data_IF_602880982340
#
_entry.id   IF_602880982340
#
_cell.length_a   1.000
_cell.length_b   1.000
_cell.length_c   1.000
_cell.angle_alpha   90.00
_cell.angle_beta   90.00
_cell.angle_gamma   90.00
#
_symmetry.space_group_name_H-M   'P 1'
#
loop_
_entity.id
_entity.type
_entity.pdbx_description
1 polymer ?
#
# COMPACT_ATOMS: atom_id res chain seq x y z
N UNK A 1 8.33 0.70 0.24
CA UNK A 1 8.27 0.19 1.28
C UNK A 1 7.32 -1.00 1.39
N UNK A 2 7.33 -2.10 1.41
CA UNK A 2 6.82 -3.13 1.53
C UNK A 2 6.99 -3.93 2.92
N UNK A 3 5.42 -4.75 3.53
CA UNK A 3 5.89 -5.83 3.67
C UNK A 3 4.48 -7.04 3.08
N UNK A 4 5.33 -7.98 3.17
CA UNK A 4 4.94 -8.98 2.26
C UNK A 4 5.76 -9.50 0.80
N UNK A 5 5.75 -9.87 0.07
CA UNK A 5 4.26 -10.80 -0.47
C UNK A 5 4.34 -12.18 0.84
N UNK A 6 5.37 -12.77 0.96
CA UNK A 6 5.33 -14.38 1.57
C UNK A 6 5.59 -13.94 3.35
N UNK A 7 3.99 -13.55 3.63
CA UNK A 7 3.17 -13.60 5.02
C UNK A 7 3.13 -14.42 5.99
N UNK A 8 4.13 -15.69 5.74
CA UNK A 8 3.78 -17.23 6.64
C UNK A 8 4.21 -17.26 8.03
N UNK A 9 4.30 -16.57 8.78
CA UNK A 9 4.19 -16.41 9.52
C UNK A 9 3.08 -16.22 10.60
N UNK A 10 2.77 -16.41 11.97
CA UNK A 10 1.41 -16.44 12.90
C UNK A 10 0.94 -14.84 13.20
N UNK A 11 2.07 -14.02 13.08
CA UNK A 11 2.34 -12.57 13.42
C UNK A 11 3.76 -12.09 12.89
N UNK A 12 2.99 -10.82 12.69
CA UNK A 12 4.06 -9.69 11.99
C UNK A 12 3.59 -8.31 12.62
N UNK A 13 4.48 -7.79 13.61
CA UNK A 13 4.22 -6.65 14.10
C UNK A 13 5.27 -5.56 14.73
N UNK A 14 4.71 -4.54 15.45
CA UNK A 14 5.61 -3.45 15.54
C UNK A 14 7.00 -3.32 14.64
N UNK A 15 5.83 -2.63 14.11
CA UNK A 15 7.37 -2.70 12.69
C UNK A 15 7.18 -0.82 12.69
N UNK A 16 8.26 -0.69 12.45
CA UNK A 16 8.35 1.30 12.14
C UNK A 16 9.06 1.40 11.29
N UNK A 17 8.69 2.46 10.51
CA UNK A 17 9.50 2.62 9.01
C UNK A 17 9.26 4.30 9.29
N UNK A 18 10.59 5.00 10.21
CA UNK A 18 10.17 6.20 9.99
C UNK A 18 11.87 6.91 9.48
N UNK A 19 11.48 8.20 9.12
CA UNK A 19 12.57 9.19 7.97
C UNK A 19 13.02 8.67 7.29
N UNK A 20 12.54 8.63 6.25
CA UNK A 20 13.02 8.15 5.25
C UNK A 20 12.54 8.98 3.88
N UNK A 21 13.31 9.19 2.90
CA UNK A 21 13.17 9.78 1.63
C UNK A 21 12.81 9.36 0.61
N UNK A 22 11.91 8.63 -0.45
CA UNK A 22 11.70 7.68 -1.32
C UNK A 22 11.47 8.87 -2.56
N UNK A 23 12.55 8.41 -3.52
CA UNK A 23 12.28 9.01 -4.91
C UNK A 23 12.35 8.18 -6.29
N UNK A 24 11.65 8.94 -6.96
CA UNK A 24 11.35 8.21 -8.20
C UNK A 24 10.41 7.11 -8.21
N UNK A 25 9.87 7.22 -7.48
CA UNK A 25 8.26 6.41 -6.85
C UNK A 25 6.87 6.29 -7.87
N UNK A 26 7.12 4.78 -8.70
CA UNK A 26 6.82 4.29 -9.75
C UNK A 26 5.40 3.37 -9.23
N UNK A 27 5.51 2.78 -8.37
CA UNK A 27 4.31 1.64 -7.66
C UNK A 27 3.64 2.18 -6.11
N UNK A 28 3.11 0.97 -6.19
CA UNK A 28 3.12 1.17 -4.45
C UNK A 28 4.47 1.69 -3.36
N UNK A 29 3.74 2.59 -2.53
CA UNK A 29 4.99 2.98 -1.73
C UNK A 29 4.53 2.63 -0.51
N UNK A 30 3.85 2.92 0.17
CA UNK A 30 4.28 2.37 1.67
C UNK A 30 2.95 1.12 1.80
N UNK A 31 2.96 -0.16 1.70
CA UNK A 31 2.49 -1.44 1.83
C UNK A 31 2.49 -2.29 2.66
N UNK A 32 1.46 -3.31 2.77
CA UNK A 32 1.17 -4.70 3.33
C UNK A 32 0.52 -5.53 2.28
N UNK A 33 1.27 -6.20 1.75
CA UNK A 33 0.68 -7.63 0.62
C UNK A 33 0.57 -8.72 1.43
N UNK A 34 -0.39 -8.68 1.81
CA UNK A 34 -0.29 -10.29 2.88
C UNK A 34 -1.34 -11.21 1.77
N UNK A 35 -0.68 -12.33 1.79
CA UNK A 35 -1.12 -13.16 0.78
C UNK A 35 -1.22 -13.94 1.45
N UNK A 36 -0.59 -14.68 2.93
CA UNK A 36 -0.80 -15.82 3.65
C UNK A 36 -1.67 -15.85 5.09
N UNK A 37 -0.93 -16.27 5.89
CA UNK A 37 -1.77 -16.79 7.63
C UNK A 37 -1.49 -15.29 8.61
N UNK A 38 -0.39 -14.79 7.93
CA UNK A 38 0.01 -13.55 8.96
C UNK A 38 -1.21 -12.73 9.82
N UNK A 39 -1.15 -12.30 11.01
CA UNK A 39 -1.58 -11.31 11.47
C UNK A 39 -0.64 -10.04 11.35
N UNK A 40 -1.15 -9.27 10.15
CA UNK A 40 0.17 -7.71 10.24
C UNK A 40 -0.38 -6.45 11.25
N UNK A 41 0.01 -6.35 12.50
CA UNK A 41 -0.36 -4.79 12.95
C UNK A 41 0.65 -4.56 13.65
N UNK A 42 -0.01 -3.51 14.61
CA UNK A 42 1.14 -2.27 14.87
C UNK A 42 2.32 -1.79 14.19
N UNK A 43 1.93 -1.46 13.07
CA UNK A 43 2.37 -1.05 11.88
C UNK A 43 2.51 0.73 12.11
N UNK A 44 3.93 1.28 12.26
CA UNK A 44 4.02 2.77 11.94
C UNK A 44 5.06 3.00 10.81
N UNK A 45 4.31 4.24 9.97
CA UNK A 45 5.51 4.52 9.04
C UNK A 45 5.29 5.89 9.08
N UNK A 46 6.28 6.82 9.61
CA UNK A 46 6.31 7.97 9.75
C UNK A 46 7.27 9.27 9.35
N UNK A 47 6.97 10.31 9.64
CA UNK A 47 7.95 11.36 8.79
C UNK A 47 8.74 10.62 7.50
N UNK A 48 8.37 10.52 6.71
CA UNK A 48 8.72 9.74 5.42
C UNK A 48 8.02 10.88 4.13
N UNK A 49 8.82 11.41 3.45
CA UNK A 49 8.73 12.00 2.26
C UNK A 49 8.75 11.41 1.00
N UNK A 50 7.89 11.22 0.01
CA UNK A 50 8.18 10.93 -1.07
C UNK A 50 7.80 10.87 -2.14
N UNK A 51 8.83 11.57 -3.40
CA UNK A 51 8.67 11.89 -4.55
C UNK A 51 8.82 10.84 -5.49
N UNK A 52 7.42 10.99 -6.08
CA UNK A 52 7.13 10.35 -7.49
C UNK A 52 7.89 10.84 -8.48
N UNK A 53 7.92 9.59 -9.61
CA UNK A 53 8.10 9.43 -11.30
C UNK A 53 6.86 10.05 -11.84
N UNK A 54 6.63 11.64 -12.06
CA UNK A 54 6.29 11.67 -13.30
C UNK A 54 6.09 11.64 -14.67
N UNK A 55 7.35 11.57 -14.82
CA UNK A 55 8.05 11.12 -16.38
C UNK A 55 8.07 9.73 -16.83
N UNK A 56 8.46 9.07 -15.83
CA UNK A 56 8.42 7.67 -16.14
C UNK A 56 7.58 7.03 -15.35
N UNK A 57 6.26 6.00 -16.17
CA UNK A 57 5.69 5.25 -15.91
C UNK A 57 6.07 4.21 -14.88
N UNK A 58 5.20 3.08 -14.68
CA UNK A 58 5.96 2.12 -13.78
C UNK A 58 6.31 1.13 -15.07
N UNK A 59 7.03 0.77 -15.45
CA UNK A 59 7.78 -0.40 -16.07
C UNK A 59 6.75 -1.43 -16.01
N UNK A 60 6.05 -2.48 -17.55
CA UNK A 60 5.57 -3.70 -17.54
C UNK A 60 6.32 -5.00 -16.94
N UNK A 61 6.02 -5.67 -16.51
CA UNK A 61 6.81 -6.97 -16.10
C UNK A 61 6.63 -7.87 -17.58
N UNK A 62 7.56 -8.23 -18.09
CA UNK A 62 8.29 -9.17 -19.16
C UNK A 62 7.80 -10.22 -18.16
N UNK A 63 6.92 -11.19 -19.08
CA UNK A 63 6.23 -12.41 -18.39
C UNK A 63 6.62 -13.68 -19.59
N UNK A 64 7.38 -13.27 -20.80
CA UNK A 64 7.89 -14.35 -21.23
C UNK A 64 8.76 -13.79 -22.26
N UNK A 65 9.77 -14.77 -22.94
CA UNK A 65 11.25 -14.23 -24.13
C UNK A 65 10.42 -13.80 -25.12
N UNK A 66 9.05 -14.55 -25.40
CA UNK A 66 8.59 -14.35 -26.44
C UNK A 66 7.43 -12.50 -26.33
N UNK A 67 7.81 -11.81 -25.38
CA UNK A 67 6.28 -11.13 -25.13
C UNK A 67 7.76 -10.02 -25.56
N UNK A 68 7.19 -8.87 -26.59
CA UNK A 68 8.09 -7.36 -26.80
C UNK A 68 7.39 -6.54 -25.62
N UNK A 69 8.45 -6.68 -25.09
CA UNK A 69 8.60 -4.81 -23.74
C UNK A 69 8.40 -4.10 -24.76
N UNK A 70 6.93 -3.02 -24.30
CA UNK A 70 6.45 -2.29 -25.05
C UNK A 70 6.54 -1.14 -23.88
N UNK A 71 7.69 -0.98 -23.02
CA UNK A 71 7.93 0.26 -22.06
C UNK A 71 6.64 0.45 -20.99
N UNK A 72 6.46 1.65 -20.35
CA UNK A 72 5.72 1.59 -19.11
C UNK A 72 4.57 1.45 -19.54
N UNK A 73 3.71 1.35 -18.59
CA UNK A 73 2.21 1.40 -18.87
C UNK A 73 1.21 2.83 -18.45
N UNK A 74 1.01 3.51 -19.58
CA UNK A 74 1.00 4.82 -19.29
C UNK A 74 -0.63 5.29 -18.55
N UNK A 75 -1.34 4.47 -18.25
CA UNK A 75 -2.48 4.19 -17.00
C UNK A 75 -2.01 3.95 -16.01
N UNK A 76 -1.01 3.31 -15.52
CA UNK A 76 -0.31 2.96 -14.72
C UNK A 76 -0.56 4.54 -13.28
N UNK A 77 -1.03 4.37 -12.02
CA UNK A 77 -0.97 5.23 -11.10
C UNK A 77 0.01 4.71 -9.91
N UNK A 78 0.53 5.57 -9.58
CA UNK A 78 1.42 4.98 -8.07
C UNK A 78 0.03 5.09 -6.96
N UNK A 79 0.47 4.14 -5.76
CA UNK A 79 -0.46 4.25 -4.82
C UNK A 79 0.58 4.94 -3.74
N UNK A 80 -0.07 5.28 -3.05
CA UNK A 80 0.78 6.07 -1.43
C UNK A 80 0.65 5.27 -0.50
N UNK A 81 -0.23 4.48 -0.31
CA UNK A 81 -0.17 3.64 0.85
C UNK A 81 -1.52 2.30 -0.29
N UNK A 82 -1.11 0.98 0.11
CA UNK A 82 -1.56 -0.33 0.00
C UNK A 82 -1.62 -0.88 0.74
N UNK A 83 -3.06 -1.58 1.22
CA UNK A 83 -2.85 -2.25 2.45
C UNK A 83 -3.94 -3.74 1.95
N UNK A 84 -3.03 -5.16 1.47
CA UNK A 84 -4.00 -5.63 1.18
C UNK A 84 -4.28 -7.13 1.47
N UNK A 85 -5.22 -7.81 1.70
CA UNK A 85 -4.85 -9.32 1.85
C UNK A 85 -5.38 -10.39 0.45
N UNK A 86 -4.72 -11.24 0.08
CA UNK A 86 -5.23 -11.78 -1.37
C UNK A 86 -4.67 -13.21 -1.01
N UNK A 87 -4.78 -13.63 -2.22
CA UNK A 87 -4.16 -15.23 -2.61
C UNK A 87 -3.70 -15.26 -4.14
N UNK A 88 -2.33 -15.35 -3.66
CA UNK A 88 -1.09 -15.32 -4.63
C UNK A 88 -0.63 -16.69 -4.90
N UNK A 89 -0.85 -17.55 -6.00
CA UNK A 89 0.13 -18.48 -6.42
C UNK A 89 0.94 -19.23 -6.07
N UNK A 90 1.54 -17.97 -6.01
CA UNK A 90 3.14 -18.31 -6.22
C UNK A 90 3.55 -17.86 -5.43
N UNK A 91 2.64 -17.07 -4.20
CA UNK A 91 3.94 -16.42 -2.86
C UNK A 91 2.99 -17.16 -1.61
N UNK A 92 1.26 -17.42 -1.47
CA UNK A 92 0.54 -18.10 -0.51
C UNK A 92 1.13 -19.29 -0.60
N UNK A 93 1.45 -20.21 0.85
CA UNK A 93 1.97 -21.29 1.16
C UNK A 93 0.54 -22.02 0.97
N UNK A 94 -0.73 -22.23 1.27
CA UNK A 94 -1.90 -22.45 1.18
C UNK A 94 -2.71 -21.71 0.66
N UNK A 95 -3.88 -22.43 0.39
CA UNK A 95 -4.93 -21.51 -0.72
C UNK A 95 -5.92 -21.34 0.35
N UNK A 96 -6.46 -22.05 1.87
CA UNK A 96 -7.18 -21.51 2.86
C UNK A 96 -7.26 -20.34 3.57
N UNK A 97 -5.66 -20.42 4.32
CA UNK A 97 -5.50 -19.83 5.19
C UNK A 97 -5.30 -18.42 5.11
N UNK A 98 -5.56 -17.40 5.26
CA UNK A 98 -5.73 -15.84 5.55
C UNK A 98 -5.17 -15.32 6.47
N UNK A 99 -4.56 -13.77 6.40
CA UNK A 99 -4.10 -13.69 7.73
C UNK A 99 -5.25 -12.29 8.04
N UNK A 100 -5.00 -11.31 8.60
CA UNK A 100 -5.89 -10.21 9.10
C UNK A 100 -4.72 -8.55 9.18
N UNK A 101 -5.22 -7.88 8.48
CA UNK A 101 -3.81 -6.47 8.63
C UNK A 101 -4.88 -5.34 9.70
N UNK A 102 -4.27 -4.84 10.58
CA UNK A 102 -4.72 -3.67 11.54
C UNK A 102 -3.73 -2.87 12.36
N UNK A 103 -4.25 -2.13 12.92
CA UNK A 103 -3.57 -0.82 13.65
C UNK A 103 -2.31 -0.41 12.84
N UNK A 104 -2.40 0.10 11.70
CA UNK A 104 -1.41 1.13 10.52
C UNK A 104 -2.03 2.04 10.70
N UNK A 105 -0.33 3.15 11.15
CA UNK A 105 -0.73 4.29 11.05
C UNK A 105 -0.10 4.96 10.22
N UNK A 106 0.10 5.63 9.33
CA UNK A 106 0.68 6.74 8.71
C UNK A 106 0.85 7.96 9.10
N UNK A 107 1.54 8.52 9.66
CA UNK A 107 2.32 9.85 10.22
C UNK A 107 2.88 10.82 9.47
N UNK A 108 2.31 11.78 9.27
CA UNK A 108 3.55 13.08 8.53
C UNK A 108 3.60 12.60 7.33
N UNK A 109 3.40 12.01 6.50
CA UNK A 109 3.51 11.68 5.31
C UNK A 109 3.23 12.78 4.01
N UNK A 110 4.37 13.09 3.73
CA UNK A 110 4.61 14.11 2.43
C UNK A 110 5.00 13.74 0.90
N UNK A 111 3.99 13.70 0.22
CA UNK A 111 4.41 13.15 -1.03
C UNK A 111 4.30 14.40 -1.75
N UNK A 112 4.95 14.21 -3.02
CA UNK A 112 5.47 14.99 -4.01
C UNK A 112 4.81 14.61 -5.16
N UNK A 113 4.06 15.17 -6.45
CA UNK A 113 4.08 14.42 -7.93
C UNK A 113 2.72 15.07 -8.40
N UNK A 114 2.36 14.84 -9.63
CA UNK A 114 1.57 15.63 -10.33
C UNK A 114 0.19 15.17 -10.18
N UNK A 115 -0.60 13.84 -10.04
CA UNK A 115 -1.33 12.97 -9.65
C UNK A 115 -1.78 13.38 -8.08
N UNK A 116 -3.05 13.19 -7.92
CA UNK A 116 -3.83 12.86 -6.69
C UNK A 116 -3.01 11.77 -5.77
N UNK A 117 -3.32 12.05 -4.43
CA UNK A 117 -2.76 10.93 -4.27
C UNK A 117 -3.92 9.73 -3.69
N UNK A 118 -3.08 8.01 -4.20
CA UNK A 118 -4.01 7.27 -3.86
C UNK A 118 -3.58 6.41 -2.94
N UNK A 119 -4.97 6.09 -2.31
CA UNK A 119 -5.13 5.18 -1.08
C UNK A 119 -5.70 3.63 -1.40
N UNK A 120 -5.14 2.40 -1.27
CA UNK A 120 -6.28 1.59 -1.89
C UNK A 120 -6.17 0.70 -0.16
N UNK A 121 -7.27 -0.25 0.33
CA UNK A 121 -6.94 -0.68 1.84
C UNK A 121 -8.48 -2.07 1.08
N UNK A 122 -7.87 -3.33 1.30
CA UNK A 122 -8.76 -3.97 0.85
C UNK A 122 -8.62 -5.64 1.66
N UNK A 123 -9.75 -6.09 2.76
CA UNK A 123 -9.48 -7.51 3.15
C UNK A 123 -10.25 -8.54 2.24
N UNK A 124 -10.22 -9.43 2.53
CA UNK A 124 -10.15 -11.02 1.88
C UNK A 124 -11.64 -10.83 1.81
N UNK A 125 -11.75 -11.34 3.30
CA UNK A 125 -13.07 -11.59 3.42
C UNK A 125 -13.62 -11.60 5.01
N UNK A 126 -15.00 -11.68 5.05
CA UNK A 126 -15.60 -10.98 6.98
C UNK A 126 -14.35 -11.21 7.80
N UNK A 127 -13.73 -12.06 7.49
CA UNK A 127 -12.81 -12.82 8.66
C UNK A 127 -11.43 -12.86 8.43
N UNK A 128 -11.49 -12.15 7.44
CA UNK A 128 -9.67 -11.89 7.28
C UNK A 128 -10.10 -10.57 6.74
N UNK A 129 -9.78 -9.56 7.31
CA UNK A 129 -10.17 -8.06 7.21
C UNK A 129 -8.91 -6.66 7.17
N UNK A 130 -8.77 -6.16 6.72
CA UNK A 130 -8.09 -4.71 6.94
C UNK A 130 -8.64 -4.04 7.24
N UNK A 131 -8.65 -3.29 9.18
CA UNK A 131 -8.77 -2.22 9.64
C UNK A 131 -8.52 -1.40 10.24
N UNK A 132 -9.14 -0.39 11.34
CA UNK A 132 -8.10 0.58 12.28
C UNK A 132 -6.76 1.33 11.15
N UNK A 133 -7.08 1.37 10.30
CA UNK A 133 -6.39 2.40 9.85
C UNK A 133 -6.24 3.62 9.57
N UNK A 134 -4.82 4.25 10.22
CA UNK A 134 -4.86 5.84 10.38
C UNK A 134 -4.24 6.61 9.65
N UNK A 135 -4.78 7.61 8.72
CA UNK A 135 -4.00 8.43 8.22
C UNK A 135 -4.17 10.06 8.92
N UNK A 136 -2.68 10.16 9.69
CA UNK A 136 -2.40 11.18 10.07
C UNK A 136 -1.55 12.88 9.55
N UNK A 137 -1.97 13.08 9.11
CA UNK A 137 -1.31 14.24 8.71
C UNK A 137 -0.51 14.20 7.40
N UNK A 138 -1.40 13.67 5.96
CA UNK A 138 -1.36 13.27 4.78
C UNK A 138 -1.19 14.54 3.92
N UNK A 139 -0.05 15.11 3.61
CA UNK A 139 0.29 15.96 2.32
C UNK A 139 0.78 15.60 1.11
N UNK A 140 0.54 16.78 0.25
CA UNK A 140 0.58 16.97 -1.10
C UNK A 140 0.90 17.44 -1.59
N UNK A 141 2.04 17.93 -2.25
CA UNK A 141 2.60 19.41 -2.62
C UNK A 141 2.72 20.43 -1.53
N UNK A 142 3.17 20.41 -0.39
CA UNK A 142 2.83 20.94 0.79
C UNK A 142 1.69 21.53 1.34
N UNK A 143 0.17 20.90 0.63
CA UNK A 143 -0.58 21.07 1.13
C UNK A 143 -1.11 19.96 2.08
N UNK A 144 -1.99 20.51 3.32
CA UNK A 144 -2.58 19.32 4.08
C UNK A 144 -3.75 18.54 3.52
N UNK A 145 -3.95 17.35 3.42
CA UNK A 145 -5.21 16.90 2.84
C UNK A 145 -6.14 16.26 3.74
N UNK A 146 -6.95 17.32 4.26
CA UNK A 146 -8.56 17.45 5.11
C UNK A 146 -9.49 16.72 5.23
N UNK A 147 -9.47 16.35 3.92
CA UNK A 147 -10.81 15.57 3.59
C UNK A 147 -10.73 14.20 2.70
N UNK A 148 -11.03 13.16 2.80
CA UNK A 148 -11.08 11.67 2.33
C UNK A 148 -11.18 12.12 0.48
N UNK A 149 -11.94 12.82 -0.06
CA UNK A 149 -12.34 13.45 -1.17
C UNK A 149 -11.26 13.93 -2.03
N UNK A 150 -10.30 14.41 -1.28
CA UNK A 150 -9.28 14.71 -1.84
C UNK A 150 -8.16 13.37 -2.14
N UNK A 151 -8.01 12.62 -1.61
CA UNK A 151 -7.44 11.30 -2.01
C UNK A 151 -8.22 10.61 -2.80
N UNK A 152 -7.60 9.79 -3.80
CA UNK A 152 -8.44 8.45 -4.90
C UNK A 152 -8.06 7.61 -4.23
N UNK A 153 -9.48 7.32 -2.62
CA UNK A 153 -9.37 6.29 -1.49
C UNK A 153 -10.31 5.12 -2.33
N UNK A 154 -10.03 4.53 -2.01
CA UNK A 154 -10.49 2.90 -2.29
C UNK A 154 -10.76 2.09 -1.56
N UNK A 155 -11.64 1.79 -0.77
CA UNK A 155 -11.68 0.69 0.32
C UNK A 155 -12.54 -0.19 -0.46
N UNK A 156 -12.15 -1.37 -0.12
CA UNK A 156 -12.84 -2.80 -0.42
C UNK A 156 -13.95 -2.99 0.96
N UNK A 157 -14.79 -4.14 0.49
CA UNK A 157 -15.94 -4.62 1.06
C UNK A 157 -15.49 -4.57 2.55
N UNK A 158 -14.06 -5.64 2.88
CA UNK A 158 -13.52 -5.56 3.85
C UNK A 158 -12.54 -4.81 4.86
N UNK A 159 -12.83 -3.51 4.29
CA UNK A 159 -11.95 -2.40 4.87
C UNK A 159 -12.75 -2.11 5.79
N UNK A 160 -11.98 -2.01 7.42
CA UNK A 160 -13.00 -1.00 8.06
C UNK A 160 -12.55 -0.27 8.79
N UNK A 161 -13.02 0.91 9.61
CA UNK A 161 -12.48 1.92 10.37
C UNK A 161 -11.18 2.57 9.82
N UNK A 162 -11.08 3.08 8.22
CA UNK A 162 -10.11 3.72 8.08
C UNK A 162 -10.59 5.34 8.14
N UNK A 163 -9.62 6.23 9.22
CA UNK A 163 -9.85 7.51 9.14
C UNK A 163 -8.78 8.42 8.54
N UNK A 164 -8.96 9.51 8.19
CA UNK A 164 -8.30 10.11 7.92
C UNK A 164 -8.17 11.52 9.12
N UNK A 165 -7.08 12.31 9.78
CA UNK A 165 -6.81 13.04 10.74
C UNK A 165 -5.41 14.24 10.56
#
# INVERSE_FOLDING_TARGET
MEIGAETRADEIRNLTYRNCHIIHMTGPTLGCFNVDRARVHDVLYEDITVEYDDVHGREKIQKSDDEIYCGADPDHYPRLAYVNIDYHAEYSEDQERRGENYDFTYRNIRAYGRHPLRVQIDGYDAQHQSHDILLDGIYHNDRRIEDCSELQLQLGEFAENVRLK
#
